data_IF_295967091537
#
_entry.id   IF_295967091537
#
_cell.length_a   1.000
_cell.length_b   1.000
_cell.length_c   1.000
_cell.angle_alpha   90.00
_cell.angle_beta   90.00
_cell.angle_gamma   90.00
#
_symmetry.space_group_name_H-M   'P 1'
#
loop_
_entity.id
_entity.type
_entity.pdbx_description
1 polymer ?
#
# COMPACT_ATOMS: atom_id res chain seq x y z
N UNK A 1 -24.54 26.76 3.87
CA UNK A 1 -24.74 25.53 4.84
C UNK A 1 -23.97 24.60 4.32
N UNK A 2 -22.80 24.08 4.98
CA UNK A 2 -21.77 23.68 4.34
C UNK A 2 -21.64 22.14 3.75
N UNK A 3 -21.54 21.59 2.69
CA UNK A 3 -21.58 20.13 2.00
C UNK A 3 -21.63 19.27 3.29
N UNK A 4 -20.92 19.21 4.13
CA UNK A 4 -20.32 17.75 5.60
C UNK A 4 -21.57 18.04 6.30
N UNK A 5 -22.81 19.09 6.62
CA UNK A 5 -23.78 18.91 7.26
C UNK A 5 -25.13 18.37 6.23
N UNK A 6 -25.14 18.80 4.65
CA UNK A 6 -26.33 17.95 4.13
C UNK A 6 -25.66 16.30 3.57
N UNK A 7 -24.32 15.81 3.23
CA UNK A 7 -23.79 14.80 3.50
C UNK A 7 -24.00 14.15 5.30
N UNK A 8 -24.36 14.19 5.74
CA UNK A 8 -24.92 13.80 7.24
C UNK A 8 -26.12 13.69 7.10
N UNK A 9 -27.11 14.23 6.75
CA UNK A 9 -28.48 14.26 6.65
C UNK A 9 -28.83 13.23 5.72
N UNK A 10 -28.00 12.46 4.70
CA UNK A 10 -28.31 11.71 3.41
C UNK A 10 -28.15 10.11 4.66
N UNK A 11 -29.27 9.05 3.58
CA UNK A 11 -28.69 7.58 3.32
C UNK A 11 -27.50 7.84 3.00
N UNK A 12 -26.65 6.31 3.61
CA UNK A 12 -25.30 6.03 3.61
C UNK A 12 -25.26 6.14 1.90
N UNK A 13 -26.29 4.85 1.53
CA UNK A 13 -25.89 5.11 -0.32
C UNK A 13 -25.87 6.78 -1.12
N UNK A 14 -26.76 6.96 -0.56
CA UNK A 14 -27.06 8.52 -1.57
C UNK A 14 -25.90 9.74 -0.73
N UNK A 15 -25.21 9.62 0.04
CA UNK A 15 -24.30 10.23 0.60
C UNK A 15 -23.20 9.59 -0.21
N UNK A 16 -22.76 8.32 -0.20
CA UNK A 16 -21.73 7.97 -1.02
C UNK A 16 -21.58 8.56 -2.42
N UNK A 17 -22.89 8.90 -3.07
CA UNK A 17 -23.18 8.96 -4.48
C UNK A 17 -22.97 10.32 -4.71
N UNK A 18 -23.43 11.47 -3.65
CA UNK A 18 -23.11 12.80 -3.69
C UNK A 18 -21.63 12.77 -3.12
N UNK A 19 -20.47 12.44 -2.71
CA UNK A 19 -19.01 12.46 -2.01
C UNK A 19 -18.57 13.04 -3.29
N UNK A 20 -18.01 14.37 -3.14
CA UNK A 20 -17.21 14.57 -4.22
C UNK A 20 -15.68 13.96 -4.69
N UNK A 21 -15.83 13.77 -6.04
CA UNK A 21 -14.25 12.98 -6.54
C UNK A 21 -13.08 13.00 -5.47
N UNK A 22 -12.61 13.99 -5.68
CA UNK A 22 -11.62 14.29 -4.62
C UNK A 22 -11.52 13.55 -3.33
N UNK A 23 -12.51 13.86 -2.38
CA UNK A 23 -12.65 13.21 -1.47
C UNK A 23 -12.39 11.99 -1.27
N UNK A 24 -13.84 11.09 -2.17
CA UNK A 24 -13.34 9.72 -2.48
C UNK A 24 -11.78 9.46 -3.04
N UNK A 25 -11.41 9.98 -3.72
CA UNK A 25 -9.47 9.76 -3.87
C UNK A 25 -8.53 9.68 -2.65
N UNK A 26 -8.85 10.39 -1.72
CA UNK A 26 -8.34 11.10 -0.10
C UNK A 26 -8.25 9.51 0.50
N UNK A 27 -9.77 9.19 0.20
CA UNK A 27 -10.27 8.20 1.67
C UNK A 27 -9.94 7.08 0.78
N UNK A 28 -9.84 7.13 -0.55
CA UNK A 28 -9.42 5.47 -1.27
C UNK A 28 -7.35 5.43 -0.24
N UNK A 29 -6.85 6.23 -0.46
CA UNK A 29 -5.43 5.83 -0.05
C UNK A 29 -5.43 5.76 0.97
N UNK A 30 -6.36 6.46 2.26
CA UNK A 30 -6.11 6.21 3.64
C UNK A 30 -6.87 4.55 4.10
N UNK A 31 -7.77 3.99 2.87
CA UNK A 31 -8.26 2.71 3.05
C UNK A 31 -7.32 1.93 2.46
N UNK A 32 -6.24 1.97 1.71
CA UNK A 32 -5.09 1.28 1.11
C UNK A 32 -4.20 1.25 2.08
N UNK A 33 -3.69 2.31 2.44
CA UNK A 33 -2.93 2.30 3.94
C UNK A 33 -3.31 1.38 4.97
N UNK A 34 -4.52 0.96 5.42
CA UNK A 34 -5.34 0.28 6.31
C UNK A 34 -5.21 -0.81 6.05
N UNK A 35 -5.06 -0.99 4.57
CA UNK A 35 -4.95 -2.29 4.42
C UNK A 35 -4.01 -3.27 4.05
N UNK A 36 -2.61 -2.02 4.02
CA UNK A 36 -1.03 -2.79 4.12
C UNK A 36 -0.50 -2.66 5.88
N UNK A 37 -1.73 -1.63 6.60
CA UNK A 37 -1.08 -2.09 7.92
C UNK A 37 -2.00 -3.01 9.44
N UNK A 38 -3.06 -3.26 8.19
CA UNK A 38 -3.97 -3.88 9.32
C UNK A 38 -3.42 -5.65 9.10
N UNK A 39 -4.36 -6.33 10.48
CA UNK A 39 -4.45 -7.46 11.07
C UNK A 39 -4.76 -8.32 10.32
N UNK A 40 -4.69 -8.88 8.54
CA UNK A 40 -5.37 -9.75 7.98
C UNK A 40 -5.38 -11.05 8.36
N UNK A 41 -5.19 -11.17 9.75
CA UNK A 41 -5.54 -12.72 10.49
C UNK A 41 -6.28 -12.47 11.52
N UNK A 42 -7.08 -10.84 11.59
CA UNK A 42 -8.09 -10.79 12.50
C UNK A 42 -8.83 -10.09 11.73
N UNK A 43 -8.57 -9.26 10.90
CA UNK A 43 -9.86 -8.96 10.00
C UNK A 43 -11.40 -9.74 9.39
N UNK A 44 -12.40 -8.97 9.77
CA UNK A 44 -13.63 -9.88 9.19
C UNK A 44 -13.95 -8.37 8.15
N UNK A 45 -13.04 -7.22 7.44
CA UNK A 45 -14.00 -6.89 6.63
C UNK A 45 -13.18 -5.70 5.92
N UNK A 46 -12.78 -5.68 4.53
CA UNK A 46 -11.64 -4.54 4.54
C UNK A 46 -12.19 -3.51 5.16
N UNK A 47 -11.16 -2.88 5.39
CA UNK A 47 -10.91 -1.83 6.61
C UNK A 47 -11.44 -0.07 5.80
N UNK A 48 -12.55 0.47 6.15
CA UNK A 48 -13.04 1.71 6.13
C UNK A 48 -13.42 1.07 4.74
N UNK A 49 -14.32 0.12 4.37
CA UNK A 49 -14.98 -0.12 2.94
C UNK A 49 -16.20 -0.53 3.13
N UNK A 50 -17.24 0.22 2.89
CA UNK A 50 -18.56 0.00 2.74
C UNK A 50 -19.05 -0.66 1.02
N UNK A 51 -20.27 -1.52 0.64
CA UNK A 51 -20.41 -1.60 -0.51
C UNK A 51 -21.07 -0.57 -1.19
N UNK A 52 -21.73 0.31 -0.92
CA UNK A 52 -22.58 1.77 -1.23
C UNK A 52 -20.95 2.65 -2.04
N UNK A 53 -19.91 2.62 -0.70
CA UNK A 53 -18.57 3.25 -1.38
C UNK A 53 -17.75 2.67 -2.27
N UNK A 54 -18.02 1.25 -2.66
CA UNK A 54 -17.29 0.20 -3.55
C UNK A 54 -17.83 0.67 -4.66
N UNK A 55 -19.11 0.88 -4.81
CA UNK A 55 -20.05 1.18 -6.15
C UNK A 55 -19.62 2.32 -6.69
N UNK A 56 -19.56 3.41 -5.53
CA UNK A 56 -19.25 5.16 -6.16
C UNK A 56 -18.30 5.32 -6.80
N UNK A 57 -17.00 4.35 -6.48
CA UNK A 57 -15.56 4.16 -6.62
C UNK A 57 -15.51 3.23 -8.39
N UNK A 58 -16.34 2.15 -8.16
CA UNK A 58 -16.42 1.65 -9.67
C UNK A 58 -17.16 2.23 -10.53
N UNK A 59 -18.37 3.45 -10.12
CA UNK A 59 -18.54 4.69 -11.15
C UNK A 59 -17.87 5.15 -11.64
N UNK A 60 -16.57 5.91 -10.86
CA UNK A 60 -15.29 6.72 -11.34
C UNK A 60 -14.67 5.65 -11.85
N UNK A 61 -14.10 4.68 -11.83
CA UNK A 61 -13.04 3.85 -12.36
C UNK A 61 -13.83 3.53 -13.88
N UNK A 62 -15.47 2.79 -14.25
CA UNK A 62 -16.02 2.84 -15.32
C UNK A 62 -16.13 4.15 -16.33
N UNK A 63 -16.02 5.10 -15.78
CA UNK A 63 -16.22 6.87 -16.18
C UNK A 63 -14.27 7.13 -16.60
N UNK A 64 -13.58 6.18 -16.24
CA UNK A 64 -12.43 6.79 -16.66
C UNK A 64 -11.77 7.85 -16.12
N UNK A 65 -12.06 8.37 -14.76
CA UNK A 65 -11.76 9.28 -14.06
C UNK A 65 -10.19 9.42 -14.00
N UNK A 66 -9.76 10.85 -14.26
CA UNK A 66 -8.56 11.06 -13.74
C UNK A 66 -8.38 12.26 -12.42
N UNK A 67 -7.91 11.37 -11.27
CA UNK A 67 -8.06 11.75 -10.61
C UNK A 67 -6.56 13.37 -9.90
N UNK A 68 -7.47 14.11 -8.91
CA UNK A 68 -6.31 15.35 -8.88
C UNK A 68 -5.32 14.93 -7.72
N UNK A 69 -5.48 13.93 -6.88
CA UNK A 69 -4.72 12.96 -5.83
C UNK A 69 -3.80 11.90 -6.58
N UNK A 70 -4.64 11.16 -7.47
CA UNK A 70 -4.77 9.62 -8.03
C UNK A 70 -4.58 10.01 -9.48
N UNK A 71 -4.44 10.95 -9.82
CA UNK A 71 -4.23 10.48 -11.70
C UNK A 71 -4.83 9.60 -12.39
N UNK A 72 -4.45 8.58 -12.84
CA UNK A 72 -5.19 7.41 -13.64
C UNK A 72 -4.62 6.35 -12.69
N UNK A 73 -4.30 5.98 -11.29
CA UNK A 73 -4.21 5.01 -10.46
C UNK A 73 -5.61 4.36 -9.86
N UNK A 74 -6.82 5.25 -9.89
CA UNK A 74 -7.59 4.71 -8.96
C UNK A 74 -7.96 3.25 -9.06
N UNK A 75 -8.03 2.80 -10.56
CA UNK A 75 -7.98 1.22 -10.41
C UNK A 75 -7.08 0.47 -10.02
N UNK A 76 -5.94 0.89 -9.89
CA UNK A 76 -4.99 0.44 -9.05
C UNK A 76 -5.36 0.17 -7.43
N UNK A 77 -5.98 0.92 -7.12
CA UNK A 77 -6.24 1.12 -5.60
C UNK A 77 -7.43 0.34 -5.28
N UNK A 78 -8.22 0.00 -5.84
CA UNK A 78 -9.67 -0.72 -6.06
C UNK A 78 -9.18 -2.17 -6.42
N UNK A 79 -8.01 -2.07 -7.32
CA UNK A 79 -7.09 -3.56 -6.59
C UNK A 79 -6.62 -3.82 -5.27
N UNK A 80 -5.76 -2.91 -4.56
CA UNK A 80 -4.58 -3.15 -3.16
C UNK A 80 -6.29 -3.97 -2.53
N UNK A 81 -7.37 -3.34 -2.62
CA UNK A 81 -8.45 -3.76 -1.45
C UNK A 81 -8.84 -5.56 -1.82
N UNK A 82 -8.93 -5.49 -3.11
CA UNK A 82 -9.12 -6.98 -3.45
C UNK A 82 -8.03 -7.93 -3.47
N UNK A 83 -7.08 -7.21 -3.61
CA UNK A 83 -5.47 -7.90 -2.45
C UNK A 83 -5.63 -8.49 -1.25
N UNK A 84 -6.03 -7.63 -0.64
CA UNK A 84 -6.44 -7.22 0.60
C UNK A 84 -7.50 -8.90 1.60
N UNK A 85 -8.26 -8.25 0.36
CA UNK A 85 -9.89 -9.45 0.68
C UNK A 85 -9.32 -10.95 0.56
N UNK A 86 -8.23 -10.96 -0.67
CA UNK A 86 -7.90 -12.70 -0.83
C UNK A 86 -6.98 -12.50 0.35
N UNK A 87 -5.65 -11.68 0.76
CA UNK A 87 -5.38 -12.20 1.98
C UNK A 87 -5.95 -12.54 3.01
N UNK A 88 -7.25 -12.12 3.48
CA UNK A 88 -8.20 -12.59 4.53
C UNK A 88 -9.06 -14.13 4.25
N UNK A 89 -9.25 -14.39 2.48
CA UNK A 89 -9.39 -15.43 2.43
C UNK A 89 -8.04 -16.90 3.21
N UNK A 90 -7.02 -16.03 2.50
CA UNK A 90 -5.94 -16.74 2.45
C UNK A 90 -5.21 -17.45 4.05
N UNK A 91 -5.09 -16.47 4.85
CA UNK A 91 -4.89 -16.12 6.07
C UNK A 91 -3.15 -16.12 5.86
N UNK A 92 -2.32 -15.90 5.04
CA UNK A 92 -0.99 -16.43 4.68
C UNK A 92 -0.10 -16.21 5.75
N UNK A 93 -0.77 -16.28 7.14
CA UNK A 93 0.68 -16.20 8.09
C UNK A 93 -0.48 -16.31 9.34
N UNK A 94 -0.16 -18.01 9.79
CA UNK A 94 -0.59 -18.33 11.02
C UNK A 94 0.37 -17.56 12.09
N UNK A 95 -0.48 -17.32 13.34
CA UNK A 95 0.45 -16.64 14.29
C UNK A 95 1.18 -17.80 15.27
N UNK A 96 1.63 -18.65 14.21
CA UNK A 96 2.59 -19.75 15.54
C UNK A 96 3.78 -19.00 16.27
N UNK A 97 3.84 -19.19 17.60
CA UNK A 97 4.64 -18.52 18.08
C UNK A 97 5.94 -19.32 17.71
N UNK A 98 6.26 -19.82 16.53
CA UNK A 98 7.78 -19.73 16.14
C UNK A 98 8.10 -18.48 15.25
N UNK A 99 9.67 -18.60 15.66
CA UNK A 99 10.65 -17.89 15.46
C UNK A 99 10.57 -17.82 13.61
N UNK A 100 10.28 -18.76 13.03
CA UNK A 100 10.87 -18.99 11.85
C UNK A 100 9.99 -18.81 10.60
N UNK A 101 10.16 -17.89 9.19
CA UNK A 101 8.71 -17.74 8.47
C UNK A 101 8.27 -19.14 8.04
N UNK A 102 7.26 -19.20 8.53
CA UNK A 102 6.23 -20.03 7.90
C UNK A 102 5.70 -19.34 6.62
N UNK A 103 5.63 -20.18 5.40
CA UNK A 103 5.27 -19.62 3.89
C UNK A 103 3.86 -20.34 3.86
N UNK A 104 2.66 -19.52 3.20
CA UNK A 104 1.53 -20.28 2.70
C UNK A 104 0.80 -19.39 3.56
N UNK A 105 -0.75 -19.65 2.92
CA UNK A 105 -1.99 -19.66 3.57
C UNK A 105 -1.87 -20.78 4.81
N UNK A 106 -2.95 -20.14 6.07
CA UNK A 106 -2.96 -20.99 7.63
C UNK A 106 -4.34 -21.95 7.27
N UNK A 107 -4.62 -21.88 5.80
CA UNK A 107 -6.25 -22.41 5.42
C UNK A 107 -5.64 -23.13 4.13
N UNK A 108 -4.14 -23.09 3.98
CA UNK A 108 -4.09 -23.64 2.66
C UNK A 108 -4.45 -22.73 1.47
N UNK A 109 -4.04 -23.77 0.52
CA UNK A 109 -4.48 -23.48 -1.26
C UNK A 109 -5.46 -23.98 -2.07
N UNK A 110 -6.82 -23.21 -1.47
CA UNK A 110 -7.51 -23.71 -2.53
C UNK A 110 -7.92 -23.49 -3.58
N UNK A 111 -8.43 -24.05 -4.56
CA UNK A 111 -8.61 -23.38 -5.97
C UNK A 111 -8.99 -21.73 -6.46
N UNK A 112 -10.03 -21.74 -5.62
CA UNK A 112 -10.66 -20.27 -6.01
C UNK A 112 -9.29 -19.49 -5.26
N UNK A 113 -8.60 -19.63 -4.52
CA UNK A 113 -7.51 -18.68 -4.08
C UNK A 113 -6.60 -18.09 -5.77
N UNK A 114 -6.20 -19.29 -6.35
CA UNK A 114 -5.85 -19.27 -8.05
C UNK A 114 -6.71 -18.44 -8.47
N UNK A 115 -8.11 -18.13 -8.59
CA UNK A 115 -8.24 -18.13 -9.63
C UNK A 115 -8.56 -16.70 -9.08
N UNK A 116 -9.11 -16.06 -8.21
CA UNK A 116 -8.85 -15.20 -7.44
C UNK A 116 -7.44 -13.96 -7.40
N UNK A 117 -6.57 -14.80 -7.75
CA UNK A 117 -5.28 -14.37 -7.60
C UNK A 117 -4.98 -13.96 -9.13
N UNK A 118 -5.17 -15.17 -9.94
CA UNK A 118 -5.38 -14.74 -11.81
C UNK A 118 -5.92 -13.09 -12.12
N UNK A 119 -7.12 -12.78 -11.30
CA UNK A 119 -8.01 -12.12 -11.85
C UNK A 119 -7.33 -10.74 -11.58
N UNK A 120 -6.81 -10.66 -10.68
CA UNK A 120 -6.03 -9.33 -9.48
C UNK A 120 -4.75 -9.04 -10.16
N UNK A 121 -4.25 -10.16 -10.67
CA UNK A 121 -2.76 -10.19 -11.23
C UNK A 121 -3.35 -9.56 -12.81
N UNK A 122 -3.97 -10.09 -13.89
CA UNK A 122 -4.73 -9.64 -14.89
C UNK A 122 -4.99 -8.41 -14.89
N UNK A 123 -5.72 -7.68 -13.87
CA UNK A 123 -6.01 -6.22 -13.61
C UNK A 123 -4.42 -5.37 -13.95
N UNK A 124 -3.16 -6.11 -12.55
CA UNK A 124 -2.61 -5.61 -12.82
C UNK A 124 -1.75 -5.23 -13.46
N UNK A 125 -1.15 -6.20 -14.34
CA UNK A 125 -0.95 -6.30 -15.69
C UNK A 125 -1.32 -5.91 -16.66
N UNK A 126 -2.73 -6.00 -17.26
CA UNK A 126 -3.55 -4.94 -17.76
C UNK A 126 -3.29 -3.06 -17.72
N UNK A 127 -2.96 -3.21 -16.75
CA UNK A 127 -3.16 -1.23 -16.25
C UNK A 127 -2.18 -0.59 -16.98
N UNK A 128 -2.93 0.53 -17.60
CA UNK A 128 -1.24 1.18 -18.47
C UNK A 128 -1.76 2.22 -18.33
N UNK A 129 -1.02 3.50 -17.57
CA UNK A 129 -1.38 4.87 -17.40
C UNK A 129 -1.81 5.67 -18.33
N UNK A 130 -2.85 6.38 -18.50
CA UNK A 130 -3.30 6.85 -19.71
C UNK A 130 -1.77 7.50 -20.03
N UNK A 131 -1.39 7.81 -21.31
CA UNK A 131 -0.66 9.05 -22.41
C UNK A 131 -1.51 10.20 -22.23
N UNK A 132 -2.65 11.06 -21.20
CA UNK A 132 -2.91 11.90 -21.42
C UNK A 132 -1.83 13.13 -21.30
N UNK A 133 -1.18 14.22 -21.86
CA UNK A 133 0.06 15.20 -21.20
C UNK A 133 -0.64 16.09 -20.07
N UNK A 134 -1.87 15.88 -19.62
CA UNK A 134 -2.67 16.98 -18.57
C UNK A 134 -2.42 15.46 -17.51
N UNK A 135 -2.25 14.20 -17.61
CA UNK A 135 -1.99 13.19 -16.50
C UNK A 135 -0.75 13.59 -15.45
N UNK A 136 -0.79 14.09 -14.42
CA UNK A 136 0.01 14.32 -13.49
C UNK A 136 1.04 12.66 -13.52
N UNK A 137 2.34 12.66 -14.16
CA UNK A 137 3.36 11.35 -13.15
C UNK A 137 2.62 10.08 -13.91
N UNK A 138 2.69 9.51 -14.90
CA UNK A 138 2.61 7.94 -15.15
C UNK A 138 3.42 7.32 -14.88
N UNK A 139 4.60 7.60 -14.03
CA UNK A 139 5.87 7.52 -13.40
C UNK A 139 4.88 6.52 -11.93
N UNK A 140 4.21 7.51 -11.42
CA UNK A 140 3.20 7.35 -9.64
C UNK A 140 2.66 6.19 -10.19
N UNK A 141 1.75 6.37 -11.26
CA UNK A 141 0.98 4.76 -11.52
C UNK A 141 1.50 3.60 -11.89
N UNK A 142 3.13 3.97 -12.44
CA UNK A 142 3.64 2.52 -12.30
C UNK A 142 4.34 2.36 -10.95
N UNK A 143 4.40 3.03 -10.37
CA UNK A 143 5.18 2.75 -9.00
C UNK A 143 3.98 2.00 -8.22
N UNK A 144 2.76 2.63 -7.99
CA UNK A 144 1.53 2.03 -7.45
C UNK A 144 1.46 0.46 -7.90
N UNK A 145 1.30 0.41 -9.20
CA UNK A 145 0.80 -0.73 -9.67
C UNK A 145 1.91 -1.56 -9.09
N UNK A 146 3.47 -1.33 -9.51
CA UNK A 146 4.47 -2.49 -8.90
C UNK A 146 4.41 -2.64 -7.64
N UNK A 147 3.72 -1.33 -6.84
CA UNK A 147 3.99 -2.00 -5.31
C UNK A 147 2.83 -3.01 -4.76
N UNK A 148 1.76 -2.61 -5.41
CA UNK A 148 0.76 -3.58 -5.00
C UNK A 148 0.76 -5.02 -6.08
N UNK A 149 1.51 -5.14 -7.31
CA UNK A 149 2.38 -6.36 -7.62
C UNK A 149 2.84 -6.74 -6.72
N UNK A 150 4.20 -6.20 -5.79
CA UNK A 150 5.03 -7.21 -4.92
C UNK A 150 3.80 -7.56 -3.96
N UNK A 151 3.07 -6.72 -2.95
CA UNK A 151 1.88 -6.86 -2.21
C UNK A 151 1.26 -8.04 -2.26
N UNK A 152 0.87 -8.09 -3.71
CA UNK A 152 -0.13 -9.56 -4.01
C UNK A 152 1.20 -10.82 -3.99
N UNK A 153 2.36 -10.93 -4.44
CA UNK A 153 3.01 -11.98 -5.02
C UNK A 153 3.32 -12.35 -3.41
N UNK A 154 3.70 -11.33 -2.81
CA UNK A 154 4.18 -11.60 -0.87
C UNK A 154 3.25 -12.50 -0.49
N UNK A 155 2.07 -13.11 -0.90
CA UNK A 155 1.27 -13.84 -0.06
C UNK A 155 0.95 -15.18 -0.78
N UNK A 156 2.18 -15.07 -1.82
CA UNK A 156 2.40 -16.62 -1.95
C UNK A 156 3.67 -17.64 -1.23
N UNK A 157 4.50 -16.88 -1.40
CA UNK A 157 5.69 -17.43 -0.46
C UNK A 157 6.09 -16.22 0.21
N UNK A 158 7.20 -16.64 1.17
CA UNK A 158 7.96 -15.35 2.15
C UNK A 158 8.87 -14.80 1.23
N UNK A 159 9.02 -13.59 0.58
CA UNK A 159 9.81 -12.99 -1.12
C UNK A 159 10.74 -13.02 -0.54
N UNK A 160 11.58 -12.96 0.71
CA UNK A 160 13.02 -12.66 0.63
C UNK A 160 13.60 -13.42 1.32
N UNK A 161 13.33 -14.93 1.97
CA UNK A 161 13.91 -15.86 2.09
C UNK A 161 14.70 -16.44 0.45
N UNK A 162 15.54 -17.12 0.52
CA UNK A 162 16.77 -17.77 -0.57
C UNK A 162 15.81 -18.78 -0.63
N UNK A 163 15.41 -18.86 -1.91
CA UNK A 163 14.83 -19.46 -3.04
C UNK A 163 15.87 -19.79 -4.13
N UNK A 164 15.44 -21.31 -4.57
CA UNK A 164 15.86 -21.17 -6.08
C UNK A 164 15.56 -20.48 -7.37
N UNK A 165 16.75 -20.11 -7.78
CA UNK A 165 16.14 -19.46 -9.39
C UNK A 165 14.83 -19.63 -9.81
N UNK A 166 14.02 -18.88 -10.04
CA UNK A 166 12.68 -19.37 -10.75
C UNK A 166 11.79 -18.16 -11.06
N UNK A 167 10.76 -18.48 -11.72
CA UNK A 167 9.60 -17.68 -12.39
C UNK A 167 9.29 -16.18 -10.87
N UNK A 168 8.85 -16.94 -10.01
CA UNK A 168 8.67 -16.40 -9.05
C UNK A 168 9.67 -14.87 -8.06
N UNK A 169 10.73 -15.54 -8.03
CA UNK A 169 12.00 -15.11 -7.60
C UNK A 169 12.29 -13.51 -8.70
N UNK A 170 12.42 -14.28 -10.35
CA UNK A 170 12.66 -13.24 -11.29
C UNK A 170 11.36 -12.00 -11.39
N UNK A 171 10.40 -12.64 -11.23
CA UNK A 171 9.35 -11.88 -11.74
C UNK A 171 9.27 -10.63 -10.16
N UNK A 172 8.77 -10.77 -9.29
CA UNK A 172 9.57 -10.30 -7.60
C UNK A 172 10.36 -8.94 -7.71
N UNK A 173 11.81 -9.52 -8.50
CA UNK A 173 13.00 -9.11 -8.70
C UNK A 173 12.97 -8.14 -9.66
N UNK A 174 11.77 -8.13 -10.71
CA UNK A 174 11.68 -7.12 -11.51
C UNK A 174 10.90 -6.58 -11.44
N UNK A 175 9.42 -6.08 -10.75
CA UNK A 175 8.28 -5.56 -10.27
C UNK A 175 9.04 -4.57 -9.47
N UNK A 176 10.11 -4.99 -8.35
CA UNK A 176 10.70 -4.01 -7.34
C UNK A 176 11.31 -3.23 -8.30
N UNK A 177 12.38 -3.53 -9.38
CA UNK A 177 13.64 -2.85 -10.14
C UNK A 177 13.32 -1.75 -10.87
N UNK A 178 11.69 -1.89 -11.25
CA UNK A 178 10.60 -1.02 -12.16
C UNK A 178 9.89 -0.19 -11.13
N UNK A 179 9.80 -0.20 -9.66
CA UNK A 179 9.26 0.65 -8.58
C UNK A 179 10.67 1.69 -8.52
N UNK A 180 11.82 0.86 -8.42
CA UNK A 180 12.57 2.18 -7.71
C UNK A 180 13.18 2.79 -8.87
N UNK A 181 12.73 2.71 -9.91
CA UNK A 181 13.66 3.15 -11.51
C UNK A 181 12.17 4.24 -11.60
N UNK A 182 11.27 4.10 -11.79
CA UNK A 182 10.03 4.86 -11.70
C UNK A 182 9.90 6.03 -10.42
N UNK A 183 10.34 5.46 -9.28
CA UNK A 183 10.37 6.13 -8.64
C UNK A 183 11.17 7.23 -8.26
N UNK A 184 12.81 6.90 -8.74
CA UNK A 184 13.52 7.78 -9.33
C UNK A 184 13.28 9.29 -10.50
N UNK A 185 12.71 8.66 -10.88
CA UNK A 185 12.08 9.57 -12.11
C UNK A 185 10.91 10.63 -11.58
N UNK A 186 10.55 10.46 -10.70
CA UNK A 186 9.31 11.23 -9.88
C UNK A 186 9.93 12.58 -8.65
N UNK A 187 9.98 13.93 -9.43
CA UNK A 187 10.77 14.66 -9.30
C UNK A 187 10.21 14.85 -7.48
N UNK A 188 11.24 15.41 -6.61
CA UNK A 188 10.96 15.47 -4.84
C UNK A 188 10.14 16.27 -4.96
N UNK A 189 9.74 17.67 -5.81
CA UNK A 189 8.81 18.76 -5.70
C UNK A 189 7.22 18.53 -5.96
N UNK A 190 6.74 17.44 -6.66
CA UNK A 190 5.45 17.07 -7.25
C UNK A 190 4.92 16.81 -5.78
N UNK A 191 3.91 17.68 -6.04
CA UNK A 191 2.98 17.10 -4.88
C UNK A 191 2.28 15.63 -4.94
N UNK A 192 2.44 14.51 -6.02
CA UNK A 192 2.51 13.21 -5.83
C UNK A 192 2.90 12.30 -4.76
N UNK A 193 4.20 12.76 -4.12
CA UNK A 193 4.77 12.64 -3.07
C UNK A 193 4.02 12.40 -1.84
N UNK A 194 2.82 13.05 -1.52
CA UNK A 194 2.35 13.25 -0.57
C UNK A 194 1.36 11.99 -0.46
N UNK A 195 1.67 11.08 -1.71
CA UNK A 195 0.01 10.26 -1.21
C UNK A 195 1.09 8.36 -1.75
N UNK A 196 2.59 9.01 -1.59
CA UNK A 196 3.50 7.81 -1.52
C UNK A 196 4.31 6.71 -0.58
N UNK A 197 2.98 7.00 0.63
CA UNK A 197 3.19 6.39 1.83
C UNK A 197 3.30 5.41 2.13
N UNK A 198 1.93 4.65 1.30
CA UNK A 198 1.91 3.17 1.01
C UNK A 198 2.80 2.40 0.23
N UNK A 199 2.83 2.96 -0.61
CA UNK A 199 3.99 2.18 -1.98
C UNK A 199 5.11 1.97 -1.43
N UNK A 200 5.61 2.90 -0.58
CA UNK A 200 7.34 3.39 0.08
C UNK A 200 7.05 2.24 0.77
N UNK A 201 5.89 2.16 1.59
CA UNK A 201 6.21 1.03 2.73
C UNK A 201 6.10 -0.37 2.46
N UNK A 202 5.59 -0.52 1.34
CA UNK A 202 5.23 -2.05 0.76
C UNK A 202 6.96 -2.14 -0.14
N UNK A 203 7.45 -1.39 -0.68
CA UNK A 203 8.96 -1.17 -1.63
C UNK A 203 9.72 -1.35 -0.35
N UNK A 204 9.43 -0.76 0.70
CA UNK A 204 10.78 -0.54 1.91
C UNK A 204 10.74 -1.68 2.25
N UNK A 205 9.74 -2.91 2.44
CA UNK A 205 9.92 -4.32 2.83
C UNK A 205 10.92 -4.79 2.37
N UNK A 206 11.34 -4.52 0.88
CA UNK A 206 12.39 -5.70 0.34
C UNK A 206 13.24 -4.95 0.08
N UNK A 207 13.57 -3.76 0.77
CA UNK A 207 14.93 -2.60 0.61
C UNK A 207 16.01 -3.83 1.66
N UNK A 208 17.14 -4.35 0.54
CA UNK A 208 18.07 -5.35 0.57
C UNK A 208 19.21 -4.06 1.45
N UNK A 209 19.78 -3.17 0.38
CA UNK A 209 20.89 -2.10 0.39
C UNK A 209 20.64 -1.02 1.12
N UNK A 210 21.56 -0.68 1.63
CA UNK A 210 22.14 0.85 2.40
C UNK A 210 21.25 1.88 1.31
N UNK A 211 21.94 1.59 0.05
CA UNK A 211 21.72 2.48 -1.10
C UNK A 211 20.24 2.76 -0.99
N UNK A 212 19.27 1.76 -1.04
CA UNK A 212 18.18 1.96 -1.37
C UNK A 212 17.12 2.14 -0.02
N UNK A 213 17.59 1.99 0.68
CA UNK A 213 17.29 2.41 2.32
C UNK A 213 17.21 3.92 2.35
N UNK A 214 18.28 4.43 1.82
CA UNK A 214 18.69 5.55 1.96
C UNK A 214 17.64 6.40 0.81
N UNK A 215 17.41 5.90 -0.45
CA UNK A 215 16.74 6.65 -1.23
C UNK A 215 15.04 6.74 -0.58
N UNK A 216 15.01 5.72 0.19
CA UNK A 216 13.53 5.81 0.64
C UNK A 216 13.71 6.66 1.56
N UNK A 217 14.38 6.77 2.66
CA UNK A 217 14.53 7.65 3.78
C UNK A 217 14.34 8.62 3.30
N UNK A 218 15.56 9.63 2.26
CA UNK A 218 15.46 10.67 1.78
C UNK A 218 14.20 11.28 1.34
N UNK A 219 13.47 10.07 0.27
CA UNK A 219 12.60 10.45 0.11
C UNK A 219 11.35 11.17 0.75
N UNK A 220 11.19 9.92 2.10
CA UNK A 220 10.19 9.96 3.36
C UNK A 220 10.45 11.55 4.10
N UNK A 221 11.87 11.55 4.21
CA UNK A 221 11.90 12.89 5.29
C UNK A 221 11.33 14.18 4.08
N UNK A 222 11.71 14.60 2.74
CA UNK A 222 11.01 15.57 2.04
C UNK A 222 10.07 15.27 2.54
N UNK A 223 9.19 14.47 1.68
CA UNK A 223 7.95 14.60 2.11
C UNK A 223 7.16 15.50 3.08
N UNK A 224 7.59 14.40 4.37
CA UNK A 224 7.83 14.82 5.91
C UNK A 224 7.99 16.91 6.00
N UNK A 225 9.06 17.23 5.73
CA UNK A 225 9.60 18.46 5.35
C UNK A 225 8.72 19.28 4.86
N UNK A 226 8.13 19.14 3.62
CA UNK A 226 7.99 19.77 2.28
C UNK A 226 6.20 20.15 2.47
N UNK A 227 5.73 19.36 2.97
CA UNK A 227 4.20 18.80 3.17
C UNK A 227 3.56 18.50 3.81
N UNK A 228 4.20 18.99 5.69
CA UNK A 228 3.84 18.47 7.03
C UNK A 228 2.50 17.99 6.95
N UNK A 229 3.03 16.70 6.38
CA UNK A 229 2.13 15.47 6.10
C UNK A 229 2.71 14.37 7.69
N UNK A 230 2.18 14.31 8.54
CA UNK A 230 2.92 13.01 9.29
C UNK A 230 3.29 11.76 8.93
N UNK A 231 1.84 11.27 7.51
CA UNK A 231 1.93 10.12 7.56
C UNK A 231 3.62 9.55 7.44
N UNK A 232 4.37 10.50 6.76
CA UNK A 232 5.59 9.98 5.69
C UNK A 232 6.76 9.86 6.89
N UNK A 233 6.79 10.31 8.35
CA UNK A 233 7.71 10.23 9.39
C UNK A 233 7.31 8.71 9.68
N UNK A 234 5.87 8.67 10.52
CA UNK A 234 5.54 7.15 11.31
C UNK A 234 5.93 6.28 9.51
N UNK A 235 6.07 6.34 8.25
CA UNK A 235 5.97 5.32 7.20
C UNK A 235 7.63 4.79 7.44
N UNK A 236 8.49 6.02 7.70
CA UNK A 236 10.05 5.81 8.05
C UNK A 236 10.23 5.06 9.19
N UNK A 237 9.65 5.74 10.33
CA UNK A 237 10.13 4.83 11.53
C UNK A 237 9.75 3.20 11.50
N UNK A 238 8.81 2.77 11.23
CA UNK A 238 8.18 1.71 10.41
C UNK A 238 9.29 1.03 9.84
N UNK A 239 10.00 1.68 8.91
CA UNK A 239 10.23 0.72 7.34
C UNK A 239 12.23 1.29 8.63
N UNK A 240 12.89 1.97 9.07
CA UNK A 240 13.47 1.65 10.31
C UNK A 240 13.32 0.42 11.41
N UNK A 241 12.49 -0.29 11.50
CA UNK A 241 12.32 -0.48 12.08
C UNK A 241 12.09 -2.32 11.41
N UNK A 242 11.33 -2.39 10.22
CA UNK A 242 11.76 -3.30 9.44
C UNK A 242 12.70 -3.51 9.40
N UNK A 243 13.92 -2.55 8.79
CA UNK A 243 15.07 -3.26 7.95
C UNK A 243 16.24 -3.41 9.57
N UNK A 244 15.36 -3.29 10.33
CA UNK A 244 16.36 -4.10 11.59
C UNK A 244 16.37 -5.27 11.97
N UNK A 245 15.08 -5.87 11.44
CA UNK A 245 14.62 -7.14 10.71
C UNK A 245 15.63 -7.99 10.03
N UNK A 246 16.29 -9.33 10.24
CA UNK A 246 16.55 -10.17 9.45
C UNK A 246 16.16 -10.05 7.99
N UNK A 247 16.48 -9.81 6.38
CA UNK A 247 16.17 -9.48 5.68
C UNK A 247 14.92 -10.71 5.45
N UNK A 248 15.42 -12.14 5.49
CA UNK A 248 14.55 -12.81 5.36
C UNK A 248 13.35 -12.96 6.46
N UNK A 249 12.95 -12.26 7.10
CA UNK A 249 11.93 -12.19 8.17
C UNK A 249 10.96 -10.89 7.61
N UNK A 250 11.74 -10.19 6.33
CA UNK A 250 10.70 -9.13 6.18
C UNK A 250 9.71 -9.42 5.18
N UNK A 251 8.58 -8.78 5.73
CA UNK A 251 7.19 -9.48 4.55
C UNK A 251 6.19 -7.76 4.48
N UNK A 252 5.52 -7.56 3.77
CA UNK A 252 4.26 -6.31 3.42
C UNK A 252 3.23 -6.74 5.00
N UNK A 253 2.97 -8.44 4.50
CA UNK A 253 1.84 -8.09 5.35
C UNK A 253 2.16 -8.62 6.89
N UNK A 254 3.72 -8.14 7.75
CA UNK A 254 3.57 -8.73 8.42
C UNK A 254 3.85 -7.28 9.41
N UNK A 255 3.77 -6.20 8.24
CA UNK A 255 3.82 -4.65 8.60
C UNK A 255 3.19 -4.69 10.36
N UNK A 256 1.96 -4.76 10.22
CA UNK A 256 1.27 -4.77 11.63
C UNK A 256 1.46 -5.50 12.86
N UNK A 257 2.64 -6.36 13.12
CA UNK A 257 3.19 -6.87 13.63
C UNK A 257 4.27 -5.54 14.27
N UNK A 258 5.08 -5.66 13.28
CA UNK A 258 6.06 -4.51 13.41
C UNK A 258 5.72 -2.81 13.84
N UNK A 259 4.23 -2.36 13.85
CA UNK A 259 3.52 -1.71 14.31
C UNK A 259 3.16 -1.68 15.86
N UNK A 260 2.77 -2.82 16.30
CA UNK A 260 2.91 -3.06 17.48
C UNK A 260 3.75 -3.05 18.22
N UNK A 261 4.95 -3.57 17.54
CA UNK A 261 6.33 -3.62 18.68
C UNK A 261 7.01 -2.26 18.42
N UNK A 262 6.89 -1.38 17.50
CA UNK A 262 7.05 0.03 17.75
C UNK A 262 6.37 1.01 18.68
N UNK A 263 7.05 1.12 19.78
CA UNK A 263 6.41 1.70 20.89
C UNK A 263 6.47 3.10 19.68
N UNK A 264 4.79 3.59 19.49
CA UNK A 264 5.16 4.70 18.74
C UNK A 264 5.62 5.72 19.27
N UNK A 265 5.83 6.83 17.94
CA UNK A 265 5.77 7.88 18.58
C UNK A 265 4.75 9.21 19.02
N UNK A 266 4.04 8.33 20.14
CA UNK A 266 2.90 9.17 20.52
C UNK A 266 3.09 8.74 21.95
N UNK A 267 4.11 7.72 22.56
CA UNK A 267 4.73 8.47 23.85
C UNK A 267 5.03 9.83 24.06
N UNK A 268 4.71 10.76 24.39
CA UNK A 268 4.93 11.99 25.56
C UNK A 268 6.08 11.72 26.40
N UNK A 269 6.75 10.80 26.19
CA UNK A 269 7.97 10.47 27.13
C UNK A 269 8.93 11.95 26.81
N UNK A 270 9.87 12.23 27.64
CA UNK A 270 11.01 13.44 27.48
C UNK A 270 12.10 12.72 26.34
N UNK A 271 12.00 11.72 26.37
CA UNK A 271 13.30 10.43 25.13
C UNK A 271 12.76 10.83 24.11
N UNK A 272 11.57 10.38 23.91
CA UNK A 272 10.95 10.57 22.17
C UNK A 272 11.24 11.67 21.78
N UNK A 273 10.56 12.69 21.85
CA UNK A 273 10.89 14.24 21.95
C UNK A 273 11.56 14.40 21.06
N UNK A 274 13.15 14.10 21.79
CA UNK A 274 14.48 14.35 21.12
C UNK A 274 14.86 13.81 19.80
N UNK A 275 14.00 13.04 19.43
CA UNK A 275 14.37 12.33 18.42
C UNK A 275 13.06 12.78 16.95
N UNK A 276 12.13 13.81 17.16
CA UNK A 276 12.07 14.16 16.27
C UNK A 276 12.28 15.11 15.36
N UNK A 277 13.00 15.90 16.50
CA UNK A 277 13.50 17.30 15.93
C UNK A 277 14.74 17.13 15.75
N UNK A 278 15.81 16.26 14.75
CA UNK A 278 17.06 16.28 14.68
C UNK A 278 17.04 16.29 13.31
#
# INVERSE_FOLDING_TARGET
>A
MGILKTLLTLPHKQMCKQVPPILLEYYMHAACFACVAADVTKAESIPFMSEALRDAVDDLVQAKYIGKLCGTWLPIMVVVQSIFELGMKMRPFADDASDAPAGGPSTGYLPNHFVTFGQIQERLVRFAPDKDPDCESPEAAIVFRNAATLYLWSLLEWPNVSTPPGSYANFMKNAYKVALLQLSRISEFSSINKVLCWPLLIIGCFAKTAKVKGIITSRLLSIAGRFKVGNALETLFLLQHVWGLPFERRNPWMVHKSIRETRCCGCVCSDCMSRLFI
#
